data_IF_981873865561
#
_entry.id   IF_981873865561
#
_cell.length_a   1.000
_cell.length_b   1.000
_cell.length_c   1.000
_cell.angle_alpha   90.00
_cell.angle_beta   90.00
_cell.angle_gamma   90.00
#
_symmetry.space_group_name_H-M   'P 1'
#
loop_
_entity.id
_entity.type
_entity.pdbx_description
1 polymer ?
#
# COMPACT_ATOMS: atom_id res chain seq x y z
N UNK A 1 -10.52 -1.09 -1.42
CA UNK A 1 -9.32 -1.69 -0.87
C UNK A 1 -9.72 -2.25 0.64
N UNK A 2 -9.29 -3.53 0.26
CA UNK A 2 -9.25 -3.89 1.76
C UNK A 2 -8.51 -3.93 3.02
N UNK A 3 -8.67 -4.36 4.06
CA UNK A 3 -8.38 -3.67 5.38
C UNK A 3 -7.94 -4.55 6.39
N UNK A 4 -6.32 -5.07 6.73
CA UNK A 4 -5.82 -5.91 7.30
C UNK A 4 -5.98 -5.32 8.84
N UNK A 5 -6.75 -6.68 9.71
CA UNK A 5 -6.81 -6.18 10.82
C UNK A 5 -5.91 -6.48 12.23
N UNK A 6 -5.16 -8.21 11.60
CA UNK A 6 -4.78 -9.15 12.79
C UNK A 6 -3.50 -9.54 11.94
N UNK A 7 -2.38 -9.34 12.77
CA UNK A 7 -0.82 -10.01 12.45
C UNK A 7 -0.97 -11.24 10.84
N UNK A 8 -1.75 -12.33 11.62
CA UNK A 8 -1.94 -13.60 10.84
C UNK A 8 -2.65 -12.67 9.41
N UNK A 9 -3.64 -11.95 8.82
CA UNK A 9 -3.72 -11.46 7.74
C UNK A 9 -2.57 -10.91 7.03
N UNK A 10 -1.91 -9.95 7.76
CA UNK A 10 -0.56 -9.04 7.17
C UNK A 10 0.32 -10.52 6.51
N UNK A 11 0.37 -11.15 7.31
CA UNK A 11 1.40 -12.09 6.80
C UNK A 11 0.99 -12.93 5.28
N UNK A 12 -0.46 -13.37 5.62
CA UNK A 12 -1.48 -13.79 4.31
C UNK A 12 -0.86 -13.20 3.00
N UNK A 13 -1.39 -11.62 3.32
CA UNK A 13 -1.09 -10.59 2.49
C UNK A 13 -0.09 -10.68 1.51
N UNK A 14 0.58 -10.66 2.57
CA UNK A 14 2.32 -9.50 2.47
C UNK A 14 2.75 -11.04 1.62
N UNK A 15 2.70 -12.51 1.92
CA UNK A 15 3.23 -13.31 1.21
C UNK A 15 2.83 -13.92 -0.05
N UNK A 16 1.80 -13.73 -0.38
CA UNK A 16 0.90 -13.77 -1.93
C UNK A 16 1.94 -13.60 -2.82
N UNK A 17 1.55 -14.33 -4.02
CA UNK A 17 2.51 -13.92 -4.98
C UNK A 17 1.97 -12.61 -5.92
N UNK A 18 2.75 -12.18 -6.63
CA UNK A 18 3.05 -10.99 -7.19
C UNK A 18 3.12 -9.75 -6.07
N UNK A 19 2.47 -8.57 -6.49
CA UNK A 19 2.60 -7.56 -6.51
C UNK A 19 1.75 -6.76 -5.15
N UNK A 20 2.15 -6.44 -4.11
CA UNK A 20 1.31 -6.73 -3.03
C UNK A 20 1.44 -5.07 -2.16
N UNK A 21 0.96 -4.35 -2.28
CA UNK A 21 0.81 -2.87 -1.42
C UNK A 21 0.03 -2.51 -0.66
N UNK A 22 1.05 -2.45 0.59
CA UNK A 22 0.34 -1.94 1.84
C UNK A 22 0.14 -0.49 2.46
N UNK A 23 -1.26 0.22 2.81
CA UNK A 23 -1.30 1.43 3.27
C UNK A 23 -1.09 1.34 4.96
N UNK A 24 0.17 2.17 5.68
CA UNK A 24 -0.16 2.51 6.78
C UNK A 24 -1.33 3.38 6.80
N UNK A 25 -2.46 3.60 7.65
CA UNK A 25 -3.30 4.78 7.81
C UNK A 25 -3.70 4.82 9.04
N UNK A 26 -4.14 5.81 9.61
CA UNK A 26 -5.42 6.00 10.83
C UNK A 26 -6.33 7.45 10.53
N UNK A 27 -7.03 7.23 11.33
CA UNK A 27 -8.51 7.89 11.48
C UNK A 27 -8.65 9.54 11.35
N UNK A 28 -7.27 9.87 12.12
CA UNK A 28 -7.13 11.22 12.43
C UNK A 28 -5.51 11.67 11.32
N UNK A 29 -5.39 10.69 10.14
CA UNK A 29 -4.36 11.26 9.57
C UNK A 29 -5.31 11.92 8.23
N UNK A 30 -4.59 13.14 7.86
CA UNK A 30 -5.26 14.11 7.27
C UNK A 30 -4.43 13.51 5.91
N UNK A 31 -2.97 13.95 5.77
CA UNK A 31 -2.32 13.38 4.71
C UNK A 31 -3.01 12.10 4.24
N UNK A 32 -3.35 11.09 5.18
CA UNK A 32 -4.03 9.67 4.09
C UNK A 32 -4.76 9.65 3.68
N UNK A 33 -5.94 10.64 3.87
CA UNK A 33 -7.43 11.13 3.15
C UNK A 33 -6.85 11.67 1.76
N UNK A 34 -5.98 12.84 2.41
CA UNK A 34 -5.67 13.90 0.59
C UNK A 34 -5.22 12.87 -0.04
N UNK A 35 -4.50 11.72 0.12
CA UNK A 35 -4.12 11.13 -0.31
C UNK A 35 -4.60 9.61 -1.65
N UNK A 36 -5.85 9.80 -0.91
CA UNK A 36 -6.63 8.65 -0.72
C UNK A 36 -7.28 8.17 -2.35
N UNK A 37 -7.75 9.69 -3.14
CA UNK A 37 -8.03 9.27 -4.52
C UNK A 37 -7.18 9.44 -5.44
N UNK A 38 -6.04 9.56 -5.03
CA UNK A 38 -5.06 8.75 -6.04
C UNK A 38 -4.45 7.40 -5.70
N UNK A 39 -4.51 7.06 -4.84
CA UNK A 39 -4.38 5.77 -4.32
C UNK A 39 -5.48 4.53 -5.04
N UNK A 40 -6.81 5.37 -5.29
CA UNK A 40 -7.70 4.56 -6.01
C UNK A 40 -7.34 4.33 -7.09
N UNK A 41 -7.07 5.62 -8.17
CA UNK A 41 -6.33 5.55 -9.04
C UNK A 41 -5.02 4.56 -9.52
N UNK A 42 -4.51 4.25 -8.71
CA UNK A 42 -3.35 3.38 -8.61
C UNK A 42 -3.74 2.33 -8.68
N UNK A 43 -4.92 1.79 -7.87
CA UNK A 43 -5.73 0.27 -7.53
C UNK A 43 -6.05 0.13 -9.16
N UNK A 44 -6.78 1.07 -9.92
CA UNK A 44 -7.02 0.42 -11.52
C UNK A 44 -6.18 0.47 -12.15
N UNK A 45 -5.05 1.61 -12.09
CA UNK A 45 -3.77 1.25 -12.87
C UNK A 45 -3.19 -0.27 -13.41
N UNK A 46 -2.99 -0.39 -11.97
CA UNK A 46 -2.18 -1.46 -11.55
C UNK A 46 -3.30 -2.75 -11.07
N UNK A 47 -4.03 -3.00 -12.07
CA UNK A 47 -5.17 -3.82 -11.69
C UNK A 47 -4.75 -5.74 -11.19
N UNK A 48 -3.50 -5.82 -11.47
CA UNK A 48 -3.04 -7.20 -11.20
C UNK A 48 -2.24 -7.26 -9.98
N UNK A 49 -1.94 -5.94 -9.24
CA UNK A 49 -1.36 -5.40 -7.67
C UNK A 49 -2.74 -5.81 -6.73
N UNK A 50 -2.37 -6.12 -5.68
CA UNK A 50 -2.92 -5.77 -4.46
C UNK A 50 -2.69 -4.65 -3.63
N UNK A 51 -4.18 -3.92 -3.00
CA UNK A 51 -3.78 -3.10 -2.65
C UNK A 51 -4.55 -3.17 -1.22
N UNK A 52 -3.85 -3.16 0.05
CA UNK A 52 -4.37 -3.55 1.34
C UNK A 52 -4.09 -1.93 2.23
N UNK A 53 -4.73 -1.78 2.91
CA UNK A 53 -4.52 -0.94 3.71
C UNK A 53 -4.71 -1.58 5.29
N UNK A 54 -3.70 -0.37 6.39
CA UNK A 54 -4.37 -1.35 7.75
C UNK A 54 -3.97 0.03 9.18
N UNK A 55 -4.74 -0.29 9.81
CA UNK A 55 -4.73 1.44 10.67
C UNK A 55 -3.92 0.73 11.75
N UNK A 56 -3.09 1.95 11.76
CA UNK A 56 -2.01 1.90 13.05
C UNK A 56 -2.21 2.15 14.06
N UNK A 57 -3.11 2.43 14.82
CA UNK A 57 -4.11 2.27 15.93
C UNK A 57 -4.73 0.79 16.23
N UNK A 58 -5.35 0.73 15.78
CA UNK A 58 -6.45 -0.34 15.76
C UNK A 58 -5.27 -2.22 15.63
N UNK A 59 -4.38 -1.60 14.57
CA UNK A 59 -4.10 -2.88 13.88
C UNK A 59 -2.39 -2.67 14.51
N UNK A 60 -1.83 -2.35 15.63
CA UNK A 60 -0.39 -1.86 16.51
C UNK A 60 0.20 -3.17 15.67
N UNK A 61 0.17 -3.90 15.94
CA UNK A 61 0.75 -4.97 15.93
C UNK A 61 1.12 -5.26 14.24
N UNK A 62 0.87 -4.78 13.05
CA UNK A 62 0.80 -4.72 12.17
C UNK A 62 2.40 -3.72 11.91
N UNK A 63 1.42 -2.49 12.57
CA UNK A 63 2.61 -0.97 12.66
C UNK A 63 3.81 -1.43 13.29
N UNK A 64 4.16 -2.22 14.08
CA UNK A 64 5.17 -2.59 14.78
C UNK A 64 6.34 -3.32 13.93
N UNK A 65 5.75 -4.86 13.35
CA UNK A 65 6.37 -5.61 12.74
C UNK A 65 6.98 -4.51 11.39
N UNK A 66 6.08 -3.87 11.18
CA UNK A 66 6.71 -3.42 9.67
C UNK A 66 7.82 -1.60 9.79
N UNK A 67 7.89 -1.75 10.92
CA UNK A 67 8.59 -0.28 12.03
C UNK A 67 7.79 1.27 11.59
N UNK A 68 6.87 1.14 11.46
CA UNK A 68 6.52 2.44 11.16
C UNK A 68 5.48 3.45 12.14
N UNK A 69 6.22 4.20 12.07
CA UNK A 69 6.25 5.58 12.84
C UNK A 69 5.31 6.85 12.68
N UNK A 70 5.82 6.74 11.13
CA UNK A 70 4.56 8.29 10.76
C UNK A 70 3.56 7.35 9.55
N UNK A 71 2.99 8.69 9.04
CA UNK A 71 1.88 8.05 8.12
C UNK A 71 1.70 9.23 6.72
N UNK A 72 0.93 8.71 5.76
CA UNK A 72 1.26 7.37 5.34
C UNK A 72 2.32 6.81 4.94
N UNK A 73 2.73 5.38 4.89
CA UNK A 73 3.63 4.62 4.61
C UNK A 73 2.99 3.63 4.14
N UNK A 74 3.62 3.20 2.29
CA UNK A 74 3.72 2.66 1.67
C UNK A 74 4.36 1.27 1.23
N UNK A 75 4.02 0.37 1.65
CA UNK A 75 5.34 -0.72 1.83
C UNK A 75 4.79 -2.10 0.15
N UNK A 76 6.21 -2.21 -0.45
CA UNK A 76 5.52 -2.75 -1.33
C UNK A 76 6.31 -4.20 -1.21
N UNK A 77 5.62 -4.85 -1.73
CA UNK A 77 6.20 -6.44 -1.58
C UNK A 77 6.13 -7.44 -3.22
N UNK A 78 6.82 -8.08 -3.58
CA UNK A 78 6.82 -8.94 -4.61
C UNK A 78 6.97 -10.12 -4.09
N UNK A 79 6.42 -11.41 -4.44
CA UNK A 79 6.49 -12.61 -4.14
C UNK A 79 6.93 -12.98 -3.16
N UNK A 80 6.49 -12.44 -2.07
CA UNK A 80 6.43 -12.47 -0.72
C UNK A 80 7.85 -11.62 0.25
N UNK A 81 8.44 -10.63 -0.60
CA UNK A 81 9.43 -10.32 -0.09
C UNK A 81 9.30 -8.69 -0.45
N UNK A 82 9.89 -7.77 0.62
CA UNK A 82 9.85 -6.51 0.61
C UNK A 82 10.53 -6.05 -0.01
N UNK A 83 10.21 -5.09 -1.40
CA UNK A 83 11.03 -4.78 -2.01
C UNK A 83 11.34 -3.43 -1.43
N UNK A 84 10.42 -2.23 -1.77
CA UNK A 84 10.57 -0.97 -1.26
C UNK A 84 9.59 -0.62 -0.70
N UNK A 85 9.85 0.51 0.17
CA UNK A 85 8.99 1.67 0.76
C UNK A 85 8.88 3.20 0.84
N UNK A 86 7.56 3.83 0.95
CA UNK A 86 7.42 4.88 0.44
C UNK A 86 6.50 5.82 1.32
N UNK A 87 7.66 6.87 2.04
CA UNK A 87 6.94 7.65 3.42
C UNK A 87 6.66 8.41 2.84
N UNK A 88 5.10 8.89 3.48
CA UNK A 88 4.50 10.49 2.99
C UNK A 88 3.56 10.06 2.32
N UNK A 89 2.89 11.34 1.99
CA UNK A 89 2.14 11.15 1.19
C UNK A 89 2.53 11.74 -0.41
N UNK A 90 2.92 11.16 -1.09
CA UNK A 90 3.92 11.23 -2.16
C UNK A 90 3.08 10.92 -3.22
N UNK A 91 2.36 11.28 -3.89
CA UNK A 91 1.52 10.09 -4.93
C UNK A 91 2.25 10.08 -6.01
N UNK A 92 3.37 10.76 -6.46
CA UNK A 92 4.22 10.86 -8.00
C UNK A 92 5.30 9.60 -7.68
N UNK A 93 5.55 9.48 -6.48
CA UNK A 93 6.85 8.93 -6.06
C UNK A 93 6.07 7.20 -5.90
N UNK A 94 4.82 7.63 -5.10
CA UNK A 94 4.50 5.94 -5.21
C UNK A 94 4.07 5.16 -6.13
N UNK A 95 3.85 5.91 -7.50
CA UNK A 95 3.41 5.40 -9.16
C UNK A 95 4.80 5.06 -9.36
N UNK A 96 5.67 5.61 -9.12
CA UNK A 96 7.38 5.62 -10.07
C UNK A 96 7.64 4.14 -9.06
N UNK A 97 7.89 4.71 -8.04
CA UNK A 97 7.84 2.80 -7.07
C UNK A 97 7.13 1.71 -7.43
N UNK A 98 5.66 1.60 -7.62
CA UNK A 98 5.47 0.70 -7.65
C UNK A 98 5.78 0.06 -9.30
N UNK A 99 6.09 1.03 -10.07
CA UNK A 99 6.28 0.42 -11.75
C UNK A 99 7.32 -0.07 -11.93
N UNK A 100 8.31 0.30 -10.51
CA UNK A 100 9.71 -0.31 -11.02
C UNK A 100 9.63 -1.81 -10.34
N UNK A 101 8.17 -2.28 -9.93
CA UNK A 101 8.28 -3.64 -8.97
C UNK A 101 7.81 -4.25 -9.81
N UNK A 102 6.53 -3.86 -9.77
CA UNK A 102 5.08 -4.30 -10.91
C UNK A 102 5.51 -5.01 -12.17
N UNK A 103 5.24 -6.54 -12.75
CA UNK A 103 5.15 -6.92 -13.68
C UNK A 103 4.17 -7.06 -14.93
N UNK A 104 2.69 -6.81 -13.57
CA UNK A 104 1.66 -7.09 -14.87
C UNK A 104 1.67 -6.05 -15.58
N UNK A 105 0.18 -6.09 -15.80
CA UNK A 105 -0.25 -5.16 -16.94
C UNK A 105 -1.15 -3.87 -16.47
N UNK A 106 -0.36 -2.55 -17.44
CA UNK A 106 -0.26 -1.39 -16.91
C UNK A 106 -1.81 -0.60 -17.55
N UNK A 107 -2.75 -0.22 -16.89
CA UNK A 107 -3.56 0.40 -17.90
C UNK A 107 -3.65 2.01 -17.42
N UNK A 108 -4.34 2.76 -18.43
CA UNK A 108 -4.32 4.08 -18.27
C UNK A 108 -5.46 4.43 -17.00
N UNK A 109 -4.65 5.42 -16.43
CA UNK A 109 -5.79 6.21 -15.35
C UNK A 109 -7.25 6.67 -15.63
N UNK A 110 -8.12 6.68 -15.10
CA UNK A 110 -9.41 7.01 -15.56
C UNK A 110 -9.60 8.64 -15.73
N UNK A 111 -10.24 9.27 -16.57
CA UNK A 111 -9.65 10.61 -17.07
C UNK A 111 -8.67 10.97 -18.12
N UNK A 112 -8.17 9.85 -18.24
CA UNK A 112 -7.32 9.84 -19.53
C UNK A 112 -8.24 10.25 -21.47
#
# INVERSE_FOLDING_TARGET
MEELRTLPEYLKASNADGTVILQATATWCSQCKAIAPFVEKLVKQFPEAKFYKYDTDSAGDIAQELGVSQMPVFTIFQNGDLEETVTGARGKALEETIRKVYKGEVRQGDGE
#
